data_IF_487979795128
#
_entry.id   IF_487979795128
#
_cell.length_a   1.000
_cell.length_b   1.000
_cell.length_c   1.000
_cell.angle_alpha   90.00
_cell.angle_beta   90.00
_cell.angle_gamma   90.00
#
_symmetry.space_group_name_H-M   'P 1'
#
loop_
_entity.id
_entity.type
_entity.pdbx_description
1 polymer ?
#
# COMPACT_ATOMS: atom_id res chain seq x y z
N UNK A 1 -9.77 -6.83 3.10
CA UNK A 1 -10.63 -7.22 1.87
C UNK A 1 -9.99 -8.80 1.86
N UNK A 2 -10.70 -9.49 1.73
CA UNK A 2 -10.11 -11.29 1.00
C UNK A 2 -9.57 -11.06 -0.04
N UNK A 3 -8.59 -12.09 -0.34
CA UNK A 3 -7.88 -11.53 -1.77
C UNK A 3 -8.74 -12.27 -2.48
N UNK A 4 -9.03 -11.58 -3.32
CA UNK A 4 -10.34 -12.45 -4.85
C UNK A 4 -9.47 -12.01 -5.84
N UNK A 5 -9.22 -12.70 -7.39
CA UNK A 5 -8.87 -12.43 -8.36
C UNK A 5 -7.42 -11.71 -8.48
N UNK A 6 -6.69 -11.89 -7.70
CA UNK A 6 -5.36 -11.16 -7.38
C UNK A 6 -5.43 -9.90 -6.88
N UNK A 7 -6.56 -9.25 -6.31
CA UNK A 7 -6.73 -8.19 -5.78
C UNK A 7 -7.20 -7.79 -4.27
N UNK A 8 -6.21 -7.41 -3.67
CA UNK A 8 -6.63 -6.88 -2.62
C UNK A 8 -6.65 -5.78 -1.73
N UNK A 9 -6.54 -5.24 -0.95
CA UNK A 9 -6.63 -3.34 -0.59
C UNK A 9 -5.61 -3.89 1.14
N UNK A 10 -5.14 -2.46 1.07
CA UNK A 10 -4.62 -2.45 2.52
C UNK A 10 -4.17 -0.91 3.22
N UNK A 11 -4.16 -0.64 3.98
CA UNK A 11 -3.61 0.74 4.97
C UNK A 11 -2.21 0.69 5.54
N UNK A 12 -1.31 1.26 5.36
CA UNK A 12 -0.28 1.30 6.44
C UNK A 12 -1.02 1.98 7.61
N UNK A 13 -0.28 1.17 9.07
CA UNK A 13 -1.27 1.64 10.13
C UNK A 13 0.31 1.58 11.02
N UNK A 14 0.91 2.61 11.13
CA UNK A 14 1.57 2.75 12.25
C UNK A 14 0.74 2.74 13.63
N UNK A 15 1.93 1.79 14.79
CA UNK A 15 1.20 1.86 16.12
C UNK A 15 0.87 3.13 16.69
N UNK A 16 -0.77 2.86 17.60
CA UNK A 16 -0.77 4.03 18.13
C UNK A 16 -1.87 4.96 17.42
N UNK A 17 -1.75 5.02 16.09
CA UNK A 17 -2.36 6.06 14.90
C UNK A 17 -3.90 5.49 14.94
N UNK A 18 -4.54 6.31 15.48
CA UNK A 18 -6.01 6.42 15.15
C UNK A 18 -6.82 6.29 13.78
N UNK A 19 -8.17 5.51 13.29
CA UNK A 19 -8.44 6.09 12.18
C UNK A 19 -9.05 7.44 11.23
N UNK A 20 -8.40 7.76 10.35
CA UNK A 20 -9.20 9.30 9.92
C UNK A 20 -7.96 9.76 9.44
N UNK A 21 -8.62 10.85 9.40
CA UNK A 21 -8.15 11.75 7.86
C UNK A 21 -6.41 12.04 7.97
N UNK A 22 -5.65 12.05 9.12
CA UNK A 22 -4.51 11.67 9.47
C UNK A 22 -3.41 10.62 8.57
N UNK A 23 -4.49 9.42 8.74
CA UNK A 23 -4.29 8.14 8.31
C UNK A 23 -4.14 7.69 7.49
N UNK A 24 -5.07 8.39 6.31
CA UNK A 24 -5.67 8.94 4.80
C UNK A 24 -4.39 9.48 4.55
N UNK A 25 -3.96 11.07 5.22
CA UNK A 25 -2.93 11.75 4.16
C UNK A 25 -1.58 10.56 4.32
N UNK A 26 -1.14 9.97 5.72
CA UNK A 26 -0.43 9.06 5.75
C UNK A 26 -0.24 7.91 4.56
N UNK A 27 -1.45 7.39 4.30
CA UNK A 27 -1.68 6.45 3.28
C UNK A 27 -1.37 7.19 1.58
N UNK A 28 -2.06 8.53 1.71
CA UNK A 28 -1.91 8.57 0.38
C UNK A 28 0.07 8.99 0.11
N UNK A 29 0.47 9.92 1.05
CA UNK A 29 2.14 10.36 1.13
C UNK A 29 2.69 8.60 0.40
N UNK A 30 2.19 7.46 1.45
CA UNK A 30 3.19 6.58 1.13
C UNK A 30 3.11 6.10 -0.32
N UNK A 31 1.83 5.98 -0.76
CA UNK A 31 1.59 5.58 -2.33
C UNK A 31 2.59 6.35 -2.89
N UNK A 32 2.09 7.58 -2.73
CA UNK A 32 3.01 8.90 -3.89
C UNK A 32 4.45 8.10 -3.78
N UNK A 33 5.34 7.84 -2.55
CA UNK A 33 6.56 7.33 -2.49
C UNK A 33 6.68 6.11 -3.11
N UNK A 34 5.51 5.09 -3.09
CA UNK A 34 5.92 3.92 -3.67
C UNK A 34 5.75 3.81 -5.34
N UNK A 35 4.87 5.01 -5.60
CA UNK A 35 4.27 4.97 -7.35
C UNK A 35 5.92 6.38 -8.01
N UNK A 36 6.57 6.69 -7.11
CA UNK A 36 7.53 7.50 -7.16
C UNK A 36 8.55 7.05 -7.69
N UNK A 37 9.22 5.84 -6.54
CA UNK A 37 9.71 4.73 -6.79
C UNK A 37 10.59 4.27 -7.42
N UNK A 38 9.02 3.87 -8.25
CA UNK A 38 9.21 3.35 -10.33
C UNK A 38 9.08 2.33 -10.49
N UNK A 39 9.33 1.03 -9.11
CA UNK A 39 9.73 -0.13 -9.03
C UNK A 39 8.52 -0.87 -9.34
N UNK A 40 7.07 -0.35 -8.99
CA UNK A 40 6.13 -0.95 -9.33
C UNK A 40 5.35 0.16 -9.18
N UNK A 41 4.15 0.00 -9.43
CA UNK A 41 2.50 1.21 -9.53
C UNK A 41 1.66 0.49 -9.07
N UNK A 42 1.10 1.21 -8.16
CA UNK A 42 -0.22 0.79 -6.95
C UNK A 42 -1.14 1.88 -7.30
N UNK A 43 -2.34 1.51 -6.75
CA UNK A 43 -3.59 2.02 -7.09
C UNK A 43 -4.22 2.59 -5.57
N UNK A 44 -5.35 3.25 -5.53
CA UNK A 44 -6.00 3.75 -4.58
C UNK A 44 -7.23 3.63 -4.51
N UNK A 45 -8.34 3.68 -3.63
CA UNK A 45 -9.75 3.81 -3.94
C UNK A 45 -10.68 4.40 -2.61
N UNK A 46 -11.22 4.82 -2.34
CA UNK A 46 -12.23 5.13 -0.81
C UNK A 46 -13.15 4.20 -0.68
N UNK A 47 -13.07 3.81 0.69
CA UNK A 47 -13.88 2.83 1.23
C UNK A 47 -14.87 3.12 2.30
N UNK A 48 -15.79 2.77 2.81
CA UNK A 48 -16.83 3.89 3.94
C UNK A 48 -16.00 4.93 4.21
N UNK A 49 -15.49 6.04 3.13
CA UNK A 49 -14.84 7.21 3.22
C UNK A 49 -13.48 7.20 4.06
N UNK A 50 -12.69 6.00 3.92
CA UNK A 50 -11.65 6.14 4.19
C UNK A 50 -10.61 6.04 2.96
N UNK A 51 -9.64 5.80 2.67
CA UNK A 51 -8.58 6.21 1.73
C UNK A 51 -8.24 4.90 1.86
N UNK A 52 -7.84 3.85 1.15
CA UNK A 52 -7.27 2.73 0.69
C UNK A 52 -6.33 2.48 -0.48
N UNK A 53 -5.20 2.02 -0.08
CA UNK A 53 -4.30 1.24 -1.32
C UNK A 53 -5.06 -0.20 -1.44
N UNK A 54 -4.79 -0.11 -2.78
CA UNK A 54 -5.49 -1.65 -3.72
C UNK A 54 -3.86 -1.89 -4.20
N UNK A 55 -3.64 -3.12 -4.20
CA UNK A 55 -2.97 -4.11 -5.32
C UNK A 55 -3.94 -4.66 -6.15
N UNK A 56 -3.57 -4.64 -7.63
CA UNK A 56 -4.45 -5.64 -8.53
C UNK A 56 -3.13 -6.81 -9.24
N UNK A 57 -3.24 -7.45 -9.30
CA UNK A 57 -2.35 -8.39 -10.02
C UNK A 57 -3.55 -8.99 -11.37
N UNK A 58 -3.01 -8.61 -12.12
CA UNK A 58 -3.81 -8.69 -13.72
C UNK A 58 -3.55 -9.15 -14.96
N UNK A 59 -2.06 -9.52 -14.77
CA UNK A 59 -1.15 -10.15 -15.98
C UNK A 59 -0.83 -11.84 -15.42
N UNK A 60 -1.55 -12.65 -16.58
CA UNK A 60 -0.81 -13.92 -16.14
C UNK A 60 0.53 -14.24 -16.19
N UNK A 61 1.36 -12.81 -17.05
CA UNK A 61 2.58 -13.02 -17.08
C UNK A 61 3.37 -12.94 -15.58
N UNK A 62 2.63 -12.47 -14.35
CA UNK A 62 3.24 -12.51 -13.19
C UNK A 62 4.14 -13.52 -12.49
N UNK A 63 5.42 -13.56 -12.11
CA UNK A 63 5.81 -14.40 -11.60
C UNK A 63 5.74 -14.35 -9.84
N UNK A 64 6.29 -15.29 -9.16
CA UNK A 64 6.87 -15.59 -7.82
C UNK A 64 7.88 -14.49 -7.74
N UNK A 65 8.67 -14.10 -8.25
CA UNK A 65 9.91 -13.20 -7.94
C UNK A 65 9.43 -12.00 -8.93
N UNK A 66 8.34 -11.53 -9.04
CA UNK A 66 7.73 -9.84 -9.38
C UNK A 66 7.05 -9.40 -7.84
N UNK A 67 6.22 -10.40 -7.12
CA UNK A 67 5.72 -10.86 -6.25
C UNK A 67 6.31 -10.16 -5.03
N UNK A 68 7.74 -11.23 -4.89
CA UNK A 68 9.11 -10.45 -4.24
C UNK A 68 9.47 -9.56 -4.06
N UNK A 69 9.64 -8.71 -5.51
CA UNK A 69 9.84 -7.38 -5.75
C UNK A 69 9.18 -5.97 -5.21
N UNK A 70 7.46 -6.52 -5.33
CA UNK A 70 6.66 -5.58 -5.25
C UNK A 70 6.20 -5.82 -3.58
N UNK A 71 6.65 -6.68 -2.61
CA UNK A 71 6.47 -7.16 -1.11
C UNK A 71 7.76 -6.06 -0.48
N UNK A 72 9.02 -6.47 -1.10
CA UNK A 72 10.16 -5.85 -0.52
C UNK A 72 10.19 -4.17 -1.02
N UNK A 73 9.97 -4.13 -1.82
CA UNK A 73 9.88 -2.33 -2.34
C UNK A 73 8.25 -1.93 -1.29
N UNK A 74 7.34 -2.45 -1.34
CA UNK A 74 6.13 -1.72 -0.49
C UNK A 74 6.73 -1.88 1.23
N UNK A 75 7.80 -2.99 2.05
CA UNK A 75 8.15 -2.89 3.09
C UNK A 75 8.71 -1.99 3.30
N UNK A 76 9.94 -1.92 2.40
CA UNK A 76 11.14 -0.97 2.77
C UNK A 76 10.53 0.37 2.50
N UNK A 77 9.64 0.71 1.20
CA UNK A 77 9.38 1.81 1.52
C UNK A 77 8.39 2.71 2.99
N UNK A 78 7.40 1.51 3.46
CA UNK A 78 7.19 1.65 4.28
C UNK A 78 7.69 1.66 5.71
N UNK A 79 8.82 1.47 5.57
CA UNK A 79 9.53 1.47 6.96
C UNK A 79 9.53 3.35 7.54
N UNK A 80 10.39 4.13 6.89
CA UNK A 80 10.01 5.57 7.65
C UNK A 80 8.42 5.93 8.16
N UNK A 81 7.33 5.29 7.49
CA UNK A 81 6.51 5.66 7.78
C UNK A 81 6.12 5.20 9.16
N UNK A 82 6.47 3.48 9.42
CA UNK A 82 5.96 3.08 10.42
C UNK A 82 6.91 3.15 11.82
N UNK A 83 7.88 4.45 12.06
CA UNK A 83 9.09 4.21 12.23
C UNK A 83 8.39 5.83 13.24
N UNK A 84 7.44 6.66 13.10
CA UNK A 84 7.12 7.79 12.71
C UNK A 84 6.08 8.25 13.98
N UNK A 85 5.56 7.25 14.63
CA UNK A 85 4.44 7.02 15.65
C UNK A 85 4.93 7.80 16.98
N UNK A 86 5.05 9.03 17.14
CA UNK A 86 4.92 9.48 18.96
C UNK A 86 3.97 10.26 19.10
#
# INVERSE_FOLDING_TARGET
>A
SPVQLGLFSFRLRPEGTEDGEALDRLNAEFLDAVNGDGTIYLTQTVHEGRYIIRVSIGTTATSQDDIDIAFDTITRLAAPYLKTAT
#
